data_IF_095682091470
#
_entry.id   IF_095682091470
#
_cell.length_a   1.000
_cell.length_b   1.000
_cell.length_c   1.000
_cell.angle_alpha   90.00
_cell.angle_beta   90.00
_cell.angle_gamma   90.00
#
_symmetry.space_group_name_H-M   'P 1'
#
loop_
_entity.id
_entity.type
_entity.pdbx_description
1 polymer ?
#
# COMPACT_ATOMS: atom_id res chain seq x y z
N UNK A 1 23.81 31.66 59.19
CA UNK A 1 23.81 30.34 58.60
C UNK A 1 25.30 29.87 57.81
N UNK A 2 25.59 29.02 58.09
CA UNK A 2 27.58 28.67 57.90
C UNK A 2 27.25 27.97 56.73
N UNK A 3 28.67 27.85 56.51
CA UNK A 3 29.59 27.74 55.24
C UNK A 3 29.34 26.66 54.94
N UNK A 4 28.83 25.40 55.91
CA UNK A 4 28.69 24.29 55.49
C UNK A 4 27.53 23.62 54.76
N UNK A 5 26.44 24.78 54.24
CA UNK A 5 25.36 24.57 53.62
C UNK A 5 25.84 24.51 52.07
N UNK A 6 26.83 24.84 51.82
CA UNK A 6 27.22 25.12 50.37
C UNK A 6 27.40 23.54 49.73
N UNK A 7 27.85 22.74 50.64
CA UNK A 7 27.97 21.29 50.54
C UNK A 7 26.80 20.05 50.95
N UNK A 8 25.60 21.13 50.63
CA UNK A 8 24.36 20.21 50.49
C UNK A 8 23.92 20.28 49.28
N UNK A 9 24.41 18.80 49.00
CA UNK A 9 23.51 18.41 47.13
C UNK A 9 21.74 18.81 47.77
N UNK A 10 21.17 19.45 46.84
CA UNK A 10 20.05 19.25 46.80
C UNK A 10 19.29 18.14 46.38
N UNK A 11 18.29 17.47 46.97
CA UNK A 11 17.70 16.51 46.61
C UNK A 11 17.30 16.54 44.77
N UNK A 12 18.11 15.53 44.09
CA UNK A 12 17.65 15.71 42.10
C UNK A 12 15.55 15.39 42.34
N UNK A 13 14.87 16.85 42.38
CA UNK A 13 13.99 16.63 41.88
C UNK A 13 13.77 15.90 40.57
N UNK A 14 12.92 14.82 40.79
CA UNK A 14 13.18 14.26 39.52
C UNK A 14 12.04 14.32 38.71
N UNK A 15 12.67 15.46 37.63
CA UNK A 15 11.70 15.85 36.52
C UNK A 15 11.37 15.13 36.03
N UNK A 16 10.06 14.47 36.07
CA UNK A 16 9.29 13.57 35.06
C UNK A 16 8.83 14.06 34.14
N UNK A 17 9.23 14.10 33.04
CA UNK A 17 8.46 14.60 31.72
C UNK A 17 7.09 14.32 31.52
N UNK A 18 6.08 15.19 31.81
CA UNK A 18 4.64 15.25 31.91
C UNK A 18 4.68 15.27 30.31
N UNK A 19 4.82 14.92 29.63
CA UNK A 19 4.29 14.32 27.99
C UNK A 19 4.57 13.20 27.68
N UNK A 20 3.80 12.47 26.64
CA UNK A 20 4.03 11.45 26.35
C UNK A 20 5.67 11.91 25.41
N UNK A 21 6.31 11.41 26.15
CA UNK A 21 8.05 10.96 25.76
C UNK A 21 8.23 10.59 24.13
N UNK A 22 9.25 11.32 23.54
CA UNK A 22 9.37 10.88 22.60
C UNK A 22 10.05 9.00 22.56
N UNK A 23 10.72 8.71 24.28
CA UNK A 23 10.50 7.52 23.96
C UNK A 23 9.19 6.35 23.99
N UNK A 24 8.11 7.02 24.39
CA UNK A 24 7.05 5.93 24.44
C UNK A 24 6.75 6.08 23.12
N UNK A 25 6.66 7.17 22.02
CA UNK A 25 6.18 6.70 20.53
C UNK A 25 7.13 6.14 19.91
N UNK A 26 8.43 6.19 20.21
CA UNK A 26 9.18 5.08 19.87
C UNK A 26 9.10 3.11 20.55
N UNK A 27 8.80 3.53 21.56
CA UNK A 27 8.45 2.06 22.12
C UNK A 27 7.02 1.44 21.75
N UNK A 28 5.75 2.09 21.33
CA UNK A 28 4.63 2.58 20.47
C UNK A 28 4.96 1.79 19.50
N UNK A 29 6.53 2.79 18.60
CA UNK A 29 6.59 1.97 17.04
C UNK A 29 6.95 0.76 17.09
N UNK A 30 7.96 0.33 18.01
CA UNK A 30 8.79 -0.70 18.39
C UNK A 30 7.54 -1.99 18.89
N UNK A 31 6.75 -1.74 19.56
CA UNK A 31 5.86 -2.71 19.65
C UNK A 31 5.20 -2.98 18.72
N UNK A 32 4.27 -2.05 18.13
CA UNK A 32 3.70 -2.16 17.17
C UNK A 32 4.39 -2.80 15.90
N UNK A 33 6.10 -3.06 15.58
CA UNK A 33 6.79 -3.57 14.93
C UNK A 33 6.85 -5.10 15.27
N UNK A 34 6.82 -5.20 16.57
CA UNK A 34 7.23 -6.44 16.85
C UNK A 34 5.96 -7.01 17.25
N UNK A 35 4.80 -6.39 17.46
CA UNK A 35 3.49 -7.45 17.52
C UNK A 35 2.83 -7.68 16.54
N UNK A 36 3.16 -7.70 15.07
CA UNK A 36 2.84 -7.91 14.07
C UNK A 36 1.59 -7.15 13.48
N UNK A 37 0.85 -5.86 14.45
CA UNK A 37 -0.20 -5.77 14.44
C UNK A 37 -0.38 -4.42 13.27
N UNK A 38 0.98 -4.07 12.84
CA UNK A 38 1.20 -2.97 11.65
C UNK A 38 1.58 -3.66 10.57
N UNK A 39 0.82 -3.56 9.73
CA UNK A 39 1.18 -4.13 8.16
C UNK A 39 0.49 -5.08 7.66
N UNK A 40 -0.14 -5.49 8.34
CA UNK A 40 -1.41 -6.60 8.09
C UNK A 40 -1.69 -5.99 6.89
N UNK A 41 -2.13 -5.02 6.33
CA UNK A 41 -3.16 -4.58 5.34
C UNK A 41 -1.79 -4.99 4.36
N UNK A 42 -0.63 -5.18 3.85
CA UNK A 42 0.20 -5.22 3.59
C UNK A 42 0.09 -6.95 2.69
N UNK A 43 -0.49 -7.65 3.57
CA UNK A 43 -1.11 -8.98 2.90
C UNK A 43 -2.50 -9.12 2.21
N UNK A 44 -2.62 -7.95 1.53
CA UNK A 44 -4.43 -7.88 1.33
C UNK A 44 -4.05 -8.11 -0.46
N UNK A 45 -4.68 -8.52 -0.56
CA UNK A 45 -4.22 -8.74 -2.26
C UNK A 45 -4.14 -7.36 -3.04
N UNK A 46 -5.11 -6.47 -2.77
CA UNK A 46 -5.33 -4.77 -3.21
C UNK A 46 -3.66 -4.23 -2.68
N UNK A 47 -3.12 -4.28 -1.64
CA UNK A 47 -2.06 -3.99 -1.73
C UNK A 47 -0.64 -4.39 -2.43
N UNK A 48 -0.73 -5.88 -2.43
CA UNK A 48 0.01 -6.66 -2.57
C UNK A 48 0.01 -6.02 -4.80
N UNK A 49 -1.46 -6.56 -5.26
CA UNK A 49 -0.80 -5.64 -6.78
C UNK A 49 -0.78 -4.24 -6.77
N UNK A 50 -0.37 -3.42 -5.86
CA UNK A 50 -0.12 -2.00 -5.72
C UNK A 50 1.41 -2.07 -6.01
N UNK A 51 1.86 -3.48 -5.20
CA UNK A 51 3.67 -3.02 -4.78
C UNK A 51 4.03 -4.38 -5.91
N UNK A 52 3.51 -4.87 -7.03
CA UNK A 52 4.11 -5.32 -7.70
C UNK A 52 3.62 -4.51 -8.75
N UNK A 53 2.97 -3.85 -8.67
CA UNK A 53 3.25 -2.25 -10.03
C UNK A 53 4.45 -1.65 -9.72
N UNK A 54 4.64 -1.34 -8.33
CA UNK A 54 5.80 -0.29 -8.26
C UNK A 54 7.36 -1.48 -8.73
N UNK A 55 7.42 -2.28 -8.30
CA UNK A 55 8.41 -3.88 -8.62
C UNK A 55 8.63 -4.03 -9.99
N UNK A 56 7.59 -4.16 -10.87
CA UNK A 56 7.72 -4.37 -12.12
C UNK A 56 8.02 -3.15 -12.93
N UNK A 57 7.55 -2.25 -12.42
CA UNK A 57 7.96 -0.90 -13.38
C UNK A 57 9.18 -0.27 -12.89
N UNK A 58 10.05 -0.27 -11.85
CA UNK A 58 11.31 0.18 -11.69
C UNK A 58 11.74 -1.05 -12.34
N UNK A 59 11.55 -2.50 -12.45
CA UNK A 59 12.42 -3.44 -12.92
C UNK A 59 12.60 -3.44 -14.26
N UNK A 60 11.63 -2.45 -14.71
CA UNK A 60 11.85 -2.47 -16.47
C UNK A 60 12.34 -0.71 -16.85
N UNK A 61 13.00 -0.30 -15.73
CA UNK A 61 13.33 0.67 -15.95
C UNK A 61 14.51 0.66 -17.11
N UNK A 62 14.87 1.80 -17.68
CA UNK A 62 16.01 2.43 -18.30
C UNK A 62 16.81 2.63 -17.76
N UNK A 63 18.11 2.29 -17.47
CA UNK A 63 18.86 2.87 -16.68
C UNK A 63 20.52 3.24 -17.25
N UNK A 64 20.71 4.59 -17.06
CA UNK A 64 22.14 5.38 -17.74
C UNK A 64 23.23 5.71 -16.97
N UNK A 65 24.19 5.15 -17.10
CA UNK A 65 25.30 6.21 -16.10
C UNK A 65 25.85 4.73 -15.21
N UNK A 66 25.15 3.33 -14.90
CA UNK A 66 26.12 2.74 -13.82
C UNK A 66 25.01 1.05 -14.34
N UNK A 67 26.11 0.23 -13.87
CA UNK A 67 25.72 -1.11 -14.20
C UNK A 67 25.27 -2.10 -12.71
N UNK A 68 25.59 -1.00 -12.12
CA UNK A 68 25.48 -1.56 -10.32
C UNK A 68 23.67 -1.50 -10.30
N UNK A 69 22.67 -0.71 -11.06
CA UNK A 69 21.36 -0.88 -10.56
C UNK A 69 20.63 -2.02 -11.71
N UNK A 70 21.07 -2.99 -11.39
CA UNK A 70 20.12 -3.86 -12.14
C UNK A 70 18.92 -4.37 -12.06
N UNK A 71 18.43 -5.00 -12.88
CA UNK A 71 16.79 -5.46 -13.16
C UNK A 71 16.49 -5.46 -11.83
N UNK A 72 16.83 -6.63 -11.31
CA UNK A 72 16.79 -7.09 -10.08
C UNK A 72 16.85 -6.53 -8.39
N UNK A 73 17.76 -5.47 -8.53
CA UNK A 73 18.26 -4.77 -7.58
C UNK A 73 16.89 -3.51 -7.65
N UNK A 74 16.64 -2.80 -9.06
CA UNK A 74 15.34 -2.27 -8.95
C UNK A 74 14.40 -2.51 -8.27
N UNK A 75 14.02 -3.83 -9.04
CA UNK A 75 12.76 -4.99 -8.07
C UNK A 75 12.93 -4.83 -6.75
N UNK A 76 14.00 -5.17 -6.09
CA UNK A 76 13.72 -4.74 -4.98
C UNK A 76 13.71 -3.44 -4.34
N UNK A 77 13.88 -2.75 -4.90
CA UNK A 77 14.16 -1.02 -4.39
C UNK A 77 12.46 -0.95 -4.76
N UNK A 78 12.06 -1.28 -5.34
CA UNK A 78 10.36 -0.73 -5.44
C UNK A 78 9.79 -1.66 -5.24
N UNK A 79 9.75 -2.35 -4.22
CA UNK A 79 9.41 -3.62 -3.15
C UNK A 79 9.22 -2.79 -1.77
N UNK A 80 10.79 -2.16 -1.44
CA UNK A 80 11.33 -1.89 -0.35
C UNK A 80 10.46 -0.34 -0.44
N UNK A 81 10.43 0.49 -1.15
CA UNK A 81 9.93 1.74 -1.19
C UNK A 81 8.53 1.30 -0.95
N UNK A 82 7.58 0.32 -1.65
CA UNK A 82 6.55 0.05 -1.27
C UNK A 82 5.49 -0.36 -0.02
N UNK A 83 6.91 -0.97 0.90
CA UNK A 83 6.20 -1.80 2.15
C UNK A 83 6.68 -0.90 3.27
N UNK A 84 8.06 -0.36 2.94
CA UNK A 84 8.91 0.31 4.02
C UNK A 84 9.30 2.01 4.03
N UNK A 85 8.86 2.52 2.69
CA UNK A 85 9.18 3.62 2.18
C UNK A 85 10.86 3.52 2.18
N UNK A 86 11.83 2.86 2.47
CA UNK A 86 13.13 2.74 2.46
C UNK A 86 13.79 1.55 2.05
N UNK A 87 14.92 2.14 1.48
CA UNK A 87 15.47 0.89 0.73
C UNK A 87 17.07 1.38 1.05
N UNK A 88 17.40 0.06 1.43
CA UNK A 88 18.83 0.25 1.93
C UNK A 88 20.45 -0.60 1.15
N UNK A 89 20.97 -0.20 0.35
CA UNK A 89 21.64 -1.57 -0.16
C UNK A 89 23.09 -0.75 -0.02
N UNK A 90 24.10 -1.88 1.01
CA UNK A 90 25.38 -1.61 1.19
C UNK A 90 26.21 -2.10 -0.25
N UNK A 91 27.07 -0.90 -0.79
CA UNK A 91 27.53 -1.05 -1.97
C UNK A 91 29.03 -1.69 -1.55
N UNK A 92 28.75 -2.87 -2.89
CA UNK A 92 30.48 -3.50 -3.17
C UNK A 92 31.12 -3.19 -4.71
N UNK A 93 32.13 -3.97 -4.19
CA UNK A 93 32.93 -4.17 -5.43
C UNK A 93 32.71 -4.98 -6.54
N UNK A 94 31.62 -6.09 -6.34
CA UNK A 94 31.29 -6.86 -6.62
C UNK A 94 28.99 -6.68 -7.49
N UNK A 95 29.19 -5.52 -6.52
CA UNK A 95 27.42 -4.93 -6.55
C UNK A 95 27.00 -4.79 -5.15
N UNK A 96 25.13 -4.39 -5.75
CA UNK A 96 24.61 -4.02 -4.46
C UNK A 96 24.03 -5.18 -3.48
N UNK A 97 24.24 -4.78 -2.60
CA UNK A 97 23.84 -6.00 -1.03
C UNK A 97 22.67 -5.38 -0.48
N UNK A 98 21.23 -6.18 -0.50
CA UNK A 98 20.20 -5.08 -0.04
C UNK A 98 20.41 -5.32 1.75
N UNK A 99 20.23 -4.62 2.34
CA UNK A 99 19.97 -4.76 3.91
C UNK A 99 18.71 -5.13 4.61
N UNK A 100 18.49 -5.87 5.43
CA UNK A 100 17.62 -6.49 5.91
C UNK A 100 17.12 -5.36 7.08
N UNK A 101 17.63 -5.07 8.11
CA UNK A 101 17.56 -3.74 8.79
C UNK A 101 18.81 -2.96 9.17
N UNK A 102 18.91 -1.72 9.97
CA UNK A 102 19.51 -0.77 9.54
C UNK A 102 19.50 0.10 11.16
N UNK A 103 20.53 0.61 11.60
CA UNK A 103 20.63 1.69 12.38
C UNK A 103 21.40 2.81 12.05
N UNK A 104 21.14 4.27 11.87
CA UNK A 104 21.94 5.11 11.42
C UNK A 104 21.74 6.32 12.52
N UNK A 105 23.31 6.80 12.06
CA UNK A 105 23.72 8.00 12.63
C UNK A 105 23.90 9.24 12.11
N UNK A 106 22.90 10.55 12.31
CA UNK A 106 22.70 11.48 11.52
C UNK A 106 23.80 12.82 11.54
N UNK A 107 23.46 13.56 11.52
CA UNK A 107 24.31 15.12 11.75
C UNK A 107 23.41 15.76 10.72
N UNK A 108 22.70 17.14 11.25
CA UNK A 108 22.03 17.91 10.57
C UNK A 108 20.93 17.36 9.77
N UNK A 109 20.16 16.17 10.52
CA UNK A 109 19.24 15.72 9.66
C UNK A 109 19.69 14.52 8.74
N UNK A 110 20.75 14.59 7.82
CA UNK A 110 21.75 13.86 7.10
C UNK A 110 22.43 12.44 7.66
N UNK A 111 22.37 11.42 7.56
CA UNK A 111 23.11 10.04 7.64
C UNK A 111 24.47 10.43 7.30
N UNK A 112 25.08 9.68 8.49
CA UNK A 112 26.53 9.88 8.20
C UNK A 112 27.53 8.66 8.67
N UNK A 113 26.52 8.03 9.40
CA UNK A 113 26.89 5.98 9.55
C UNK A 113 25.84 5.09 9.78
N UNK A 114 26.27 3.95 8.92
CA UNK A 114 25.06 2.93 9.43
C UNK A 114 25.41 2.04 10.05
N UNK A 115 25.02 1.17 10.53
CA UNK A 115 24.95 -0.61 11.14
C UNK A 115 23.66 -1.00 10.45
N UNK A 116 24.32 -1.90 9.47
CA UNK A 116 23.53 -2.72 8.29
C UNK A 116 23.81 -3.94 8.65
N UNK A 117 22.78 -4.78 8.69
CA UNK A 117 22.60 -6.10 8.89
C UNK A 117 22.13 -6.67 7.78
N UNK A 118 22.90 -7.69 7.12
CA UNK A 118 22.64 -8.14 5.82
C UNK A 118 22.44 -9.98 6.13
N UNK A 119 21.55 -10.05 5.31
CA UNK A 119 20.83 -11.48 5.34
C UNK A 119 21.55 -12.38 4.60
N UNK A 120 21.79 -13.61 5.06
CA UNK A 120 22.35 -14.66 4.50
C UNK A 120 21.74 -15.80 4.52
N UNK A 121 21.94 -16.82 3.72
CA UNK A 121 21.64 -18.29 3.94
C UNK A 121 21.57 -18.94 4.90
N UNK A 122 23.14 -18.65 5.70
CA UNK A 122 24.42 -19.47 6.19
C UNK A 122 24.14 -18.93 8.19
N UNK A 123 23.53 -17.28 7.90
CA UNK A 123 23.42 -16.90 9.36
C UNK A 123 23.84 -15.25 8.90
N UNK A 124 22.86 -14.18 10.01
CA UNK A 124 23.25 -12.63 8.89
C UNK A 124 24.45 -12.56 9.78
N UNK A 125 24.74 -11.15 8.94
CA UNK A 125 25.89 -10.46 9.69
C UNK A 125 25.56 -8.81 9.71
N UNK A 126 25.95 -8.31 10.61
CA UNK A 126 25.90 -6.97 11.07
C UNK A 126 27.23 -6.44 11.11
N UNK A 127 27.35 -4.77 9.91
CA UNK A 127 28.69 -4.23 9.26
C UNK A 127 28.16 -3.42 9.78
N UNK A 128 29.05 -2.33 10.23
CA UNK A 128 28.98 -0.35 10.56
C UNK A 128 30.02 -0.55 9.06
N UNK A 129 29.10 0.42 8.20
CA UNK A 129 29.47 1.32 6.99
C UNK A 129 29.31 2.93 7.12
N UNK A 130 30.37 3.32 6.08
CA UNK A 130 30.07 5.04 6.41
C UNK A 130 28.80 5.12 5.21
N UNK A 131 27.99 6.59 5.37
CA UNK A 131 27.48 7.01 4.43
C UNK A 131 27.60 7.06 2.89
N UNK A 132 28.78 6.64 2.64
CA UNK A 132 29.42 6.92 1.37
C UNK A 132 29.41 5.19 0.56
N UNK A 133 29.26 4.36 1.60
CA UNK A 133 29.39 3.37 1.33
C UNK A 133 27.19 2.46 1.04
N UNK A 134 26.86 3.44 1.42
CA UNK A 134 25.71 2.89 1.69
C UNK A 134 24.60 3.50 1.00
N UNK A 135 23.97 3.33 -0.55
CA UNK A 135 22.49 3.62 -0.59
C UNK A 135 21.45 4.07 0.18
N UNK A 136 20.82 4.49 0.22
CA UNK A 136 19.49 4.89 1.47
C UNK A 136 19.02 5.43 0.68
N UNK A 137 17.71 5.18 -0.33
CA UNK A 137 16.60 5.62 -1.21
C UNK A 137 15.33 5.69 0.08
N UNK A 138 14.81 6.92 0.19
CA UNK A 138 13.47 6.95 0.89
C UNK A 138 12.29 7.77 0.72
N UNK A 139 11.13 7.68 0.73
CA UNK A 139 10.35 8.41 -0.10
C UNK A 139 9.05 8.52 1.36
N UNK A 140 8.23 9.84 1.00
CA UNK A 140 7.19 10.15 2.22
C UNK A 140 7.87 10.37 3.07
N UNK A 141 9.25 10.79 3.57
CA UNK A 141 10.33 11.40 4.81
C UNK A 141 9.30 12.70 5.88
N UNK A 142 9.23 12.42 6.73
CA UNK A 142 8.22 13.33 7.96
C UNK A 142 9.75 14.58 7.88
N UNK A 143 9.04 15.71 7.88
CA UNK A 143 10.21 16.61 7.87
C UNK A 143 10.69 16.79 9.93
N UNK A 144 10.20 16.24 10.66
CA UNK A 144 10.56 16.06 11.77
C UNK A 144 12.16 14.62 11.70
N UNK A 145 11.53 14.06 10.90
CA UNK A 145 12.67 12.60 10.89
C UNK A 145 13.31 12.73 9.40
N UNK A 146 13.66 13.44 8.69
CA UNK A 146 14.05 13.50 7.43
C UNK A 146 14.83 12.08 6.56
N UNK A 147 15.37 11.92 8.00
CA UNK A 147 16.00 10.46 7.70
C UNK A 147 15.32 8.83 7.68
N UNK A 148 14.36 9.21 7.69
CA UNK A 148 13.39 7.61 7.75
C UNK A 148 12.45 8.18 6.72
N UNK A 149 12.57 7.10 5.95
CA UNK A 149 10.88 7.20 4.99
C UNK A 149 9.88 6.70 5.47
N UNK A 150 8.85 6.56 5.06
CA UNK A 150 7.56 6.50 5.35
C UNK A 150 6.76 5.61 3.94
N UNK A 151 6.73 4.55 4.72
CA UNK A 151 5.50 3.78 3.42
C UNK A 151 4.03 4.00 2.75
N UNK A 152 3.62 4.06 2.12
CA UNK A 152 2.53 4.56 1.51
C UNK A 152 1.18 3.90 2.51
N UNK A 153 1.24 2.58 3.24
CA UNK A 153 -0.02 2.25 4.09
C UNK A 153 0.36 2.88 5.57
N UNK A 154 1.65 3.10 5.39
CA UNK A 154 1.86 3.38 7.03
C UNK A 154 1.13 5.33 6.93
N UNK A 155 0.95 5.91 5.81
CA UNK A 155 0.25 6.96 5.65
C UNK A 155 -1.24 6.98 5.41
N UNK A 156 -1.19 5.82 5.26
CA UNK A 156 -2.73 5.34 5.09
C UNK A 156 -3.50 4.18 6.24
N UNK A 157 -3.10 4.67 7.12
CA UNK A 157 -3.38 3.40 8.59
C UNK A 157 -4.44 3.51 8.83
N UNK A 158 -5.21 4.42 8.78
CA UNK A 158 -7.12 4.30 9.22
C UNK A 158 -7.63 3.18 7.93
N UNK A 159 -7.25 3.64 7.10
CA UNK A 159 -8.03 2.96 5.98
C UNK A 159 -7.02 1.47 5.20
N UNK A 160 -6.28 1.15 5.78
CA UNK A 160 -5.70 -0.34 5.67
C UNK A 160 -5.92 -1.11 7.04
N UNK A 161 -6.49 -0.29 8.37
CA UNK A 161 -6.71 -0.78 9.43
C UNK A 161 -8.13 -1.11 9.51
N UNK A 162 -9.03 -0.75 8.32
CA UNK A 162 -10.66 -0.69 7.87
C UNK A 162 -10.40 -1.85 6.88
N UNK A 163 -10.26 -1.75 6.26
CA UNK A 163 -10.40 -2.76 5.16
C UNK A 163 -9.81 -4.14 6.00
N UNK A 164 -8.06 -4.06 6.46
CA UNK A 164 -8.31 -5.22 7.43
C UNK A 164 -9.59 -6.06 8.21
N UNK A 165 -10.41 -4.79 9.04
CA UNK A 165 -11.14 -5.44 9.51
C UNK A 165 -12.46 -6.39 9.02
N UNK A 166 -12.97 -5.28 7.96
CA UNK A 166 -13.74 -6.05 7.01
C UNK A 166 -13.70 -6.75 6.04
N UNK A 167 -12.07 -7.49 6.09
CA UNK A 167 -11.90 -8.49 5.41
C UNK A 167 -11.96 -9.85 6.41
N UNK A 168 -11.45 -9.42 7.41
CA UNK A 168 -11.50 -10.72 8.59
C UNK A 168 -12.84 -10.88 9.02
N UNK A 169 -13.72 -10.00 9.24
CA UNK A 169 -15.80 -9.85 9.68
C UNK A 169 -15.98 -10.63 8.59
N UNK A 170 -15.87 -10.35 7.47
CA UNK A 170 -16.36 -11.49 6.22
C UNK A 170 -16.38 -12.81 6.52
N UNK A 171 -14.54 -12.97 6.42
CA UNK A 171 -14.23 -14.15 6.16
C UNK A 171 -14.94 -15.05 7.88
N UNK A 172 -15.13 -14.47 9.10
CA UNK A 172 -15.57 -14.48 9.76
C UNK A 172 -17.09 -15.10 9.53
N UNK A 173 -17.96 -14.71 8.99
CA UNK A 173 -19.38 -14.74 8.43
C UNK A 173 -19.25 -15.69 7.72
N UNK A 174 -17.95 -15.56 6.96
CA UNK A 174 -18.79 -16.72 5.68
C UNK A 174 -18.00 -18.13 6.28
N UNK A 175 -17.35 -18.06 7.27
CA UNK A 175 -16.66 -19.43 8.33
C UNK A 175 -18.30 -19.78 9.32
N UNK A 176 -18.72 -18.85 9.94
CA UNK A 176 -19.54 -18.97 10.45
C UNK A 176 -20.90 -18.88 10.83
N UNK A 177 -21.26 -18.05 10.07
CA UNK A 177 -22.96 -17.42 10.09
C UNK A 177 -23.76 -18.61 9.57
N UNK A 178 -24.59 -18.67 9.38
CA UNK A 178 -25.57 -20.07 9.03
C UNK A 178 -26.53 -19.07 7.78
N UNK A 179 -25.65 -18.74 7.02
CA UNK A 179 -26.29 -18.20 5.62
C UNK A 179 -27.02 -18.90 5.13
N UNK A 180 -28.20 -18.35 4.89
CA UNK A 180 -29.52 -18.77 3.64
C UNK A 180 -29.71 -20.10 5.01
N UNK A 181 -29.60 -19.96 6.37
CA UNK A 181 -30.20 -21.34 6.87
C UNK A 181 -32.00 -20.47 7.19
N UNK A 182 -33.09 -21.51 7.51
CA UNK A 182 -34.60 -20.76 8.19
C UNK A 182 -35.20 -21.36 9.23
N UNK A 183 -35.36 -20.83 9.58
CA UNK A 183 -36.37 -21.61 10.98
C UNK A 183 -38.23 -20.83 10.87
N UNK A 184 -38.15 -22.26 10.58
CA UNK A 184 -39.96 -22.49 10.15
C UNK A 184 -40.49 -23.20 11.11
N UNK A 185 -41.83 -23.00 11.47
CA UNK A 185 -42.49 -23.22 13.18
C UNK A 185 -43.07 -24.23 13.10
N UNK A 186 -43.44 -25.46 13.47
CA UNK A 186 -44.45 -26.42 13.42
C UNK A 186 -44.73 -27.35 15.05
N UNK A 187 -45.61 -27.92 14.78
CA UNK A 187 -46.72 -28.44 16.27
C UNK A 187 -45.63 -29.56 17.20
N UNK A 188 -46.03 -29.81 18.53
CA UNK A 188 -44.73 -30.56 19.56
C UNK A 188 -44.17 -31.87 19.55
N UNK A 189 -42.89 -31.93 19.73
CA UNK A 189 -42.66 -32.90 20.91
C UNK A 189 -41.85 -32.46 22.11
N UNK A 190 -42.19 -33.09 22.95
CA UNK A 190 -41.62 -32.51 24.29
C UNK A 190 -40.19 -32.01 24.60
N UNK A 191 -38.98 -32.66 23.83
CA UNK A 191 -37.87 -33.03 24.36
C UNK A 191 -36.12 -32.17 23.57
N UNK A 192 -36.87 -31.48 23.15
CA UNK A 192 -35.91 -30.42 22.08
C UNK A 192 -35.09 -29.33 22.99
N UNK A 193 -33.86 -29.72 23.52
CA UNK A 193 -32.42 -28.41 23.63
C UNK A 193 -32.34 -27.22 22.71
N UNK A 194 -32.81 -26.19 22.81
CA UNK A 194 -32.74 -24.92 22.74
C UNK A 194 -30.85 -24.92 22.47
N UNK A 195 -30.02 -24.96 23.13
CA UNK A 195 -28.82 -24.88 22.55
C UNK A 195 -27.87 -25.34 22.25
N UNK A 196 -28.35 -26.80 21.80
CA UNK A 196 -28.17 -28.02 21.06
C UNK A 196 -28.33 -27.54 19.40
N UNK A 197 -29.97 -27.19 19.97
CA UNK A 197 -30.02 -26.31 18.25
C UNK A 197 -29.70 -25.06 17.91
N UNK A 198 -29.08 -24.52 18.80
CA UNK A 198 -28.29 -23.02 18.34
C UNK A 198 -27.05 -23.28 17.82
N UNK A 199 -25.98 -24.30 18.30
CA UNK A 199 -24.76 -25.12 17.84
C UNK A 199 -24.88 -25.65 16.41
N UNK A 200 -26.75 -26.18 16.22
CA UNK A 200 -26.32 -27.25 15.02
C UNK A 200 -26.56 -25.88 13.49
N UNK A 201 -26.57 -24.86 14.06
CA UNK A 201 -26.49 -23.15 12.80
C UNK A 201 -25.21 -22.90 12.73
N UNK A 202 -24.10 -23.04 13.84
CA UNK A 202 -22.87 -22.44 13.49
C UNK A 202 -22.55 -23.32 12.27
N UNK A 203 -22.06 -22.44 11.09
CA UNK A 203 -20.99 -22.78 9.88
C UNK A 203 -22.17 -23.79 9.02
N UNK A 204 -22.90 -24.01 9.43
CA UNK A 204 -24.08 -24.74 8.73
C UNK A 204 -24.71 -23.83 7.24
N UNK A 205 -24.77 -24.00 6.50
CA UNK A 205 -25.37 -23.62 5.25
C UNK A 205 -26.63 -23.99 4.40
N UNK A 206 -27.42 -22.87 4.87
CA UNK A 206 -28.91 -23.20 3.92
C UNK A 206 -29.57 -24.74 4.42
N UNK A 207 -29.75 -24.64 5.98
CA UNK A 207 -30.48 -25.05 7.11
C UNK A 207 -31.95 -24.90 7.46
N UNK A 208 -32.62 -25.50 7.00
CA UNK A 208 -33.87 -25.38 7.60
C UNK A 208 -34.22 -26.02 9.08
N UNK A 209 -34.68 -25.37 10.09
CA UNK A 209 -35.23 -26.33 11.62
C UNK A 209 -36.41 -25.82 11.61
N UNK A 210 -36.99 -26.67 11.59
CA UNK A 210 -37.97 -26.74 12.55
C UNK A 210 -38.03 -26.51 13.76
N UNK A 211 -38.99 -24.89 14.37
CA UNK A 211 -38.74 -24.85 15.56
C UNK A 211 -40.44 -24.47 15.99
N UNK A 212 -40.59 -24.81 17.38
CA UNK A 212 -41.51 -25.39 17.84
C UNK A 212 -42.59 -24.12 18.39
N UNK A 213 -43.62 -24.14 17.90
CA UNK A 213 -44.55 -22.36 17.94
C UNK A 213 -45.04 -22.80 19.40
N UNK A 214 -45.17 -21.38 19.89
CA UNK A 214 -45.75 -21.47 21.34
C UNK A 214 -47.03 -21.12 21.90
N UNK A 215 -47.57 -20.60 20.76
CA UNK A 215 -49.05 -20.42 20.64
C UNK A 215 -50.22 -21.67 20.51
N UNK A 216 -50.18 -21.91 21.80
CA UNK A 216 -51.28 -22.71 22.28
C UNK A 216 -53.03 -22.03 22.04
N UNK A 217 -53.58 -22.06 20.86
CA UNK A 217 -54.96 -21.38 21.17
C UNK A 217 -56.19 -22.78 21.51
N UNK A 218 -56.09 -22.57 23.14
CA UNK A 218 -57.30 -22.86 23.40
C UNK A 218 -58.56 -22.47 23.32
N UNK A 219 -59.13 -22.91 22.39
CA UNK A 219 -60.69 -22.77 21.56
C UNK A 219 -60.69 -22.33 19.82
N UNK A 220 -60.81 -23.74 18.94
CA UNK A 220 -61.17 -24.05 17.92
C UNK A 220 -61.81 -22.89 16.75
N UNK A 221 -60.60 -21.56 16.66
CA UNK A 221 -60.57 -20.86 15.46
C UNK A 221 -59.56 -21.23 14.56
N UNK A 222 -59.50 -20.73 13.58
CA UNK A 222 -58.62 -21.19 12.20
C UNK A 222 -57.68 -21.00 12.69
N UNK A 223 -56.43 -21.75 12.66
CA UNK A 223 -55.26 -21.86 12.96
C UNK A 223 -54.72 -21.74 11.61
N UNK A 224 -53.13 -21.37 11.17
CA UNK A 224 -52.43 -20.55 11.98
C UNK A 224 -51.42 -20.02 10.48
N UNK A 225 -52.25 -19.03 9.70
CA UNK A 225 -51.09 -18.46 8.46
C UNK A 225 -50.20 -17.42 9.09
N UNK A 226 -50.54 -16.53 10.12
CA UNK A 226 -49.69 -15.74 10.27
C UNK A 226 -48.05 -16.40 11.41
N UNK A 227 -48.50 -17.16 11.55
CA UNK A 227 -47.18 -18.04 12.78
C UNK A 227 -46.21 -18.65 12.00
N UNK A 228 -46.62 -19.34 10.23
CA UNK A 228 -45.79 -19.63 9.52
C UNK A 228 -44.81 -19.09 9.21
N UNK A 229 -43.91 -17.90 9.23
CA UNK A 229 -43.46 -17.20 8.52
C UNK A 229 -41.68 -17.60 8.72
N UNK A 230 -41.16 -17.84 7.64
CA UNK A 230 -39.95 -18.34 8.07
C UNK A 230 -39.03 -17.21 8.57
N UNK A 231 -38.19 -17.20 9.84
CA UNK A 231 -37.53 -16.40 10.01
C UNK A 231 -36.07 -16.71 9.97
N UNK A 232 -35.59 -16.10 9.06
CA UNK A 232 -33.85 -15.67 8.25
C UNK A 232 -32.88 -15.26 9.52
N UNK A 233 -31.99 -16.54 9.83
CA UNK A 233 -31.06 -16.36 10.61
C UNK A 233 -29.63 -15.76 9.77
N UNK A 234 -29.57 -15.18 8.87
CA UNK A 234 -28.68 -15.11 7.81
C UNK A 234 -28.15 -13.41 8.71
N UNK A 235 -27.10 -12.99 8.75
CA UNK A 235 -26.98 -11.48 9.20
C UNK A 235 -27.48 -11.06 7.79
N UNK A 236 -27.77 -9.70 7.92
CA UNK A 236 -28.16 -8.91 6.60
C UNK A 236 -27.07 -8.12 6.81
N UNK A 237 -26.24 -8.54 5.35
CA UNK A 237 -25.25 -7.51 4.76
C UNK A 237 -25.52 -6.99 4.03
N UNK A 238 -26.69 -6.67 3.48
CA UNK A 238 -26.79 -5.37 2.57
C UNK A 238 -27.39 -4.28 3.40
N UNK A 239 -27.78 -3.96 4.48
CA UNK A 239 -28.09 -3.43 5.69
C UNK A 239 -26.17 -2.28 5.89
N UNK A 240 -25.97 -3.55 6.61
CA UNK A 240 -24.30 -3.00 6.98
C UNK A 240 -23.29 -2.63 5.57
N UNK A 241 -23.75 -2.06 4.59
CA UNK A 241 -22.80 -1.67 2.99
C UNK A 241 -21.70 -1.82 3.18
N UNK A 242 -21.87 -3.59 3.61
CA UNK A 242 -20.17 -4.43 3.45
C UNK A 242 -19.55 -4.20 2.33
N UNK A 243 -20.09 -4.28 0.83
CA UNK A 243 -19.41 -4.09 -0.48
C UNK A 243 -18.99 -2.90 -0.68
N UNK A 244 -19.53 -1.84 -0.34
CA UNK A 244 -19.53 -0.68 -0.46
C UNK A 244 -18.33 0.09 0.41
N UNK A 245 -18.13 -0.85 1.58
CA UNK A 245 -16.99 0.03 2.80
C UNK A 245 -15.48 -0.81 2.11
N UNK A 246 -15.99 -1.98 1.78
CA UNK A 246 -14.55 -2.71 0.96
C UNK A 246 -14.35 -2.50 -0.14
N UNK A 247 -14.97 -1.58 -1.23
CA UNK A 247 -14.54 -1.23 -2.01
C UNK A 247 -14.05 0.28 -1.96
N UNK A 248 -14.50 1.04 -1.24
CA UNK A 248 -14.19 2.72 -1.05
C UNK A 248 -12.83 1.59 -0.14
N UNK A 249 -12.86 1.47 0.62
CA UNK A 249 -11.10 1.04 1.06
C UNK A 249 -10.33 0.60 0.20
N UNK A 250 -10.50 -0.11 -0.88
CA UNK A 250 -9.36 -0.72 -1.82
C UNK A 250 -9.46 0.60 -2.38
N UNK A 251 -10.06 1.21 -2.94
CA UNK A 251 -10.05 2.22 -3.76
C UNK A 251 -9.33 3.75 -2.91
N UNK A 252 -9.41 3.38 -1.74
CA UNK A 252 -8.55 4.50 -1.37
C UNK A 252 -6.95 4.07 -1.05
N UNK A 253 -7.03 2.79 -0.44
CA UNK A 253 -5.64 1.78 -0.64
C UNK A 253 -4.83 2.27 -2.29
N UNK A 254 -5.14 1.73 -3.17
CA UNK A 254 -4.48 2.38 -4.39
C UNK A 254 -4.18 3.61 -4.71
N UNK A 255 -5.29 4.27 -4.71
CA UNK A 255 -4.67 6.06 -4.42
C UNK A 255 -3.50 6.31 -3.48
N UNK A 256 -3.15 5.98 -2.49
CA UNK A 256 -2.42 6.07 -1.64
C UNK A 256 -1.29 5.20 -2.56
N UNK A 257 -0.74 4.33 -3.09
CA UNK A 257 -0.05 3.89 -4.03
C UNK A 257 0.17 4.81 -5.02
N UNK A 258 -0.48 5.84 -5.39
CA UNK A 258 -0.56 6.61 -6.59
C UNK A 258 -1.38 5.41 -7.46
N UNK A 259 -2.36 4.59 -7.93
CA UNK A 259 -2.73 3.51 -8.33
C UNK A 259 -4.11 3.97 -8.58
N UNK A 260 -4.18 4.12 -10.15
CA UNK A 260 -5.93 4.89 -10.27
C UNK A 260 -6.62 3.36 -10.18
N UNK A 261 -7.83 3.59 -9.48
CA UNK A 261 -9.10 2.04 -8.78
C UNK A 261 -9.30 1.71 -10.37
N UNK A 262 -9.48 2.74 -11.48
CA UNK A 262 -9.97 2.31 -12.40
C UNK A 262 -9.00 1.80 -13.14
N UNK A 263 -7.79 0.85 -13.08
CA UNK A 263 -7.06 -0.03 -13.27
C UNK A 263 -7.62 -1.05 -13.34
N UNK A 264 -7.94 -1.62 -12.30
CA UNK A 264 -8.75 -2.94 -11.60
C UNK A 264 -10.24 -2.74 -12.07
N UNK A 265 -10.73 -2.32 -12.29
CA UNK A 265 -11.95 -2.00 -12.75
C UNK A 265 -12.53 -3.33 -13.57
N UNK A 266 -13.25 -3.87 -13.60
CA UNK A 266 -14.00 -5.02 -14.65
C UNK A 266 -14.63 -4.23 -16.03
N UNK A 267 -14.85 -3.20 -15.95
CA UNK A 267 -15.40 -2.51 -17.02
C UNK A 267 -14.00 -1.71 -17.79
N UNK A 268 -13.23 -1.58 -17.67
CA UNK A 268 -11.67 -1.13 -17.78
C UNK A 268 -11.82 -1.00 -19.29
N UNK A 269 -11.43 -0.32 -20.17
CA UNK A 269 -10.82 -0.03 -21.50
C UNK A 269 -9.09 0.19 -22.00
N UNK A 270 -9.25 -0.37 -23.08
CA UNK A 270 -7.55 -0.36 -23.25
C UNK A 270 -6.83 0.98 -23.36
N UNK A 271 -7.72 2.20 -23.62
CA UNK A 271 -7.24 3.63 -23.52
C UNK A 271 -7.35 4.20 -22.15
N UNK A 272 -8.21 3.85 -21.27
CA UNK A 272 -8.16 3.86 -19.96
C UNK A 272 -7.41 3.26 -19.20
N UNK A 273 -6.63 2.13 -19.35
CA UNK A 273 -5.85 1.37 -18.91
C UNK A 273 -4.08 2.16 -19.39
N UNK A 274 -4.08 2.52 -20.70
CA UNK A 274 -3.09 3.26 -20.92
C UNK A 274 -2.67 4.55 -20.16
N UNK A 275 -3.98 5.20 -19.68
CA UNK A 275 -3.96 6.81 -18.90
C UNK A 275 -3.81 6.29 -17.53
N UNK A 276 -4.37 5.46 -16.48
CA UNK A 276 -3.58 4.98 -15.55
C UNK A 276 -1.98 4.71 -15.55
N UNK A 277 -1.66 3.76 -15.81
CA UNK A 277 -0.32 3.35 -16.87
C UNK A 277 0.47 4.27 -16.63
N UNK A 278 0.37 5.94 -17.21
CA UNK A 278 0.86 7.01 -17.61
C UNK A 278 0.98 7.64 -16.18
N UNK A 279 -0.15 7.89 -15.46
CA UNK A 279 -0.41 8.77 -14.29
C UNK A 279 0.51 8.01 -13.41
N UNK A 280 0.61 6.57 -13.11
CA UNK A 280 1.31 5.93 -12.22
C UNK A 280 2.72 6.24 -12.43
N UNK A 281 3.12 5.59 -13.95
CA UNK A 281 4.26 6.40 -14.47
C UNK A 281 4.98 7.87 -13.82
N UNK A 282 4.16 8.78 -14.56
CA UNK A 282 4.58 10.08 -14.16
C UNK A 282 4.47 10.52 -13.41
N UNK A 283 3.63 10.46 -11.83
CA UNK A 283 2.79 11.13 -11.00
C UNK A 283 4.23 10.12 -9.80
N UNK A 284 4.10 8.77 -9.81
CA UNK A 284 4.15 8.16 -8.55
C UNK A 284 5.69 7.43 -8.37
N UNK A 285 6.08 6.87 -9.60
CA UNK A 285 7.24 6.08 -9.98
C UNK A 285 8.81 7.09 -10.74
N UNK A 286 8.05 8.26 -11.55
CA UNK A 286 9.32 8.82 -12.18
C UNK A 286 10.22 9.50 -11.03
N UNK A 287 9.27 10.46 -10.25
CA UNK A 287 10.02 10.76 -8.87
C UNK A 287 10.85 10.01 -8.01
N UNK A 288 10.13 9.30 -7.83
CA UNK A 288 11.02 7.92 -7.29
C UNK A 288 12.28 7.30 -8.27
N UNK A 289 12.14 7.54 -9.24
CA UNK A 289 13.31 7.16 -9.41
C UNK A 289 14.59 8.19 -9.59
N UNK A 290 14.15 9.19 -10.30
CA UNK A 290 14.79 10.34 -9.98
C UNK A 290 15.36 10.39 -8.42
N UNK A 291 14.69 10.10 -7.69
CA UNK A 291 15.15 10.21 -5.83
C UNK A 291 16.64 9.21 -6.06
N UNK A 292 16.42 7.81 -6.51
CA UNK A 292 17.31 6.65 -6.76
C UNK A 292 18.30 7.25 -7.65
N UNK A 293 18.27 7.96 -8.67
CA UNK A 293 18.81 8.26 -9.18
C UNK A 293 19.72 9.24 -8.99
N UNK A 294 19.48 10.23 -7.88
CA UNK A 294 20.75 11.25 -7.35
C UNK A 294 21.25 10.95 -5.72
N UNK A 295 20.49 9.56 -5.37
CA UNK A 295 21.03 9.01 -4.39
C UNK A 295 22.29 8.01 -5.13
N UNK A 296 22.26 7.30 -6.45
CA UNK A 296 23.24 6.79 -7.31
C UNK A 296 24.05 7.92 -7.48
N UNK A 297 23.82 8.44 -8.12
CA UNK A 297 24.73 9.93 -8.90
C UNK A 297 25.86 10.05 -7.64
N UNK A 298 25.19 10.82 -6.41
CA UNK A 298 25.86 10.92 -5.14
C UNK A 298 27.32 9.85 -4.70
N UNK A 299 26.57 8.82 -4.49
CA UNK A 299 27.27 7.46 -4.34
C UNK A 299 28.45 7.05 -5.31
N UNK A 300 27.46 6.82 -6.35
CA UNK A 300 29.07 5.91 -7.06
C UNK A 300 29.69 6.92 -8.28
N UNK A 301 29.46 8.78 -7.89
CA UNK A 301 30.43 9.67 -8.45
C UNK A 301 30.65 9.82 -10.01
N UNK A 302 29.38 9.11 -10.47
CA UNK A 302 29.38 9.34 -11.66
C UNK A 302 27.39 9.80 -12.04
N UNK A 303 27.53 10.43 -13.20
CA UNK A 303 26.05 10.89 -13.28
C UNK A 303 25.27 9.35 -13.76
N UNK A 304 23.94 9.31 -12.69
CA UNK A 304 23.35 8.18 -13.12
C UNK A 304 21.92 9.07 -13.36
N UNK A 305 21.34 8.32 -14.54
CA UNK A 305 19.83 8.70 -15.07
C UNK A 305 18.78 7.78 -15.06
N UNK A 306 18.07 7.16 -14.58
CA UNK A 306 16.44 6.35 -14.36
C UNK A 306 15.45 6.51 -14.96
N UNK A 307 14.62 6.25 -16.38
CA UNK A 307 13.62 6.26 -16.78
C UNK A 307 12.51 5.54 -16.66
N UNK A 308 11.27 5.53 -16.16
CA UNK A 308 10.38 4.17 -16.27
C UNK A 308 9.18 4.96 -16.88
N UNK A 309 8.97 5.97 -17.75
CA UNK A 309 7.70 6.23 -18.49
C UNK A 309 8.43 5.86 -20.18
N UNK A 310 9.59 5.83 -20.54
CA UNK A 310 9.91 5.32 -22.15
C UNK A 310 9.38 4.00 -22.07
N UNK A 311 10.11 2.79 -21.01
CA UNK A 311 9.87 2.03 -21.08
C UNK A 311 8.42 1.01 -21.15
N UNK A 312 7.61 2.09 -19.68
CA UNK A 312 6.37 1.94 -19.67
C UNK A 312 5.36 1.94 -20.74
N UNK A 313 5.85 2.62 -21.48
CA UNK A 313 4.70 3.75 -22.68
C UNK A 313 5.05 2.50 -23.73
N UNK A 314 5.91 1.56 -23.86
CA UNK A 314 6.04 0.95 -25.73
C UNK A 314 4.84 -0.03 -26.02
N UNK A 315 3.85 0.12 -25.42
CA UNK A 315 2.57 -0.24 -26.41
C UNK A 315 1.94 0.94 -26.56
N UNK A 316 2.22 2.01 -26.27
CA UNK A 316 1.22 2.94 -26.98
C UNK A 316 2.97 3.64 -29.05
N UNK A 317 2.96 2.56 -29.26
CA UNK A 317 3.58 3.20 -29.99
C UNK A 317 2.76 3.00 -31.46
N UNK A 318 1.40 3.09 -31.39
CA UNK A 318 0.54 3.22 -32.47
C UNK A 318 -0.09 4.80 -32.74
N UNK A 319 -0.36 5.09 -31.35
CA UNK A 319 -0.22 6.36 -30.94
C UNK A 319 0.34 7.39 -31.49
N UNK A 320 2.10 7.17 -30.78
CA UNK A 320 2.88 7.48 -31.06
C UNK A 320 3.14 7.76 -33.47
N UNK A 321 2.97 6.66 -33.71
CA UNK A 321 3.17 6.40 -35.22
C UNK A 321 1.91 7.25 -36.11
N UNK A 322 0.61 7.39 -34.72
CA UNK A 322 -0.67 8.48 -35.69
C UNK A 322 0.29 9.64 -35.53
N UNK A 323 0.55 9.99 -34.35
CA UNK A 323 0.76 11.29 -34.42
C UNK A 323 1.68 11.77 -35.19
N UNK A 324 3.13 11.35 -35.24
CA UNK A 324 3.98 11.36 -36.34
C UNK A 324 3.30 11.79 -37.69
N UNK A 325 2.46 10.45 -37.88
CA UNK A 325 2.01 10.60 -39.29
C UNK A 325 1.19 11.95 -39.46
N UNK A 326 0.56 12.45 -38.50
CA UNK A 326 -0.60 13.45 -38.37
C UNK A 326 0.49 14.97 -38.82
N UNK A 327 1.74 14.79 -37.95
CA UNK A 327 2.43 15.69 -38.13
C UNK A 327 3.58 15.88 -39.68
N UNK A 328 3.33 14.63 -40.02
CA UNK A 328 4.17 14.64 -41.51
C UNK A 328 3.13 15.50 -42.66
N UNK A 329 2.13 15.22 -42.29
CA UNK A 329 0.66 15.15 -43.31
C UNK A 329 0.47 16.76 -42.89
N UNK A 330 0.50 17.45 -41.88
CA UNK A 330 0.43 18.88 -41.10
C UNK A 330 1.86 19.85 -42.12
N UNK A 331 3.13 19.11 -41.87
CA UNK A 331 3.85 19.46 -42.38
C UNK A 331 3.84 20.16 -44.34
N UNK A 332 3.64 18.84 -44.48
CA UNK A 332 3.00 18.75 -46.15
C UNK A 332 2.18 19.34 -46.38
N UNK A 333 1.04 19.76 -45.99
CA UNK A 333 0.24 21.03 -45.94
C UNK A 333 1.08 22.55 -45.94
N UNK A 334 1.33 22.51 -44.90
CA UNK A 334 2.06 23.93 -44.26
C UNK A 334 3.08 24.17 -45.60
N UNK A 335 3.91 23.17 -46.22
CA UNK A 335 4.39 23.55 -47.24
C UNK A 335 3.51 23.72 -48.32
N UNK A 336 2.56 23.12 -48.83
CA UNK A 336 2.05 23.69 -49.91
C UNK A 336 1.16 25.17 -49.73
N UNK A 337 0.86 25.28 -48.27
CA UNK A 337 0.66 26.62 -48.38
C UNK A 337 1.28 27.61 -48.17
N UNK A 338 2.30 27.16 -48.31
CA UNK A 338 3.58 28.06 -48.65
C UNK A 338 3.95 28.91 -47.35
N UNK A 339 4.09 28.04 -45.88
CA UNK A 339 4.55 28.82 -44.85
C UNK A 339 6.08 28.43 -44.46
N UNK A 340 6.22 29.89 -43.86
CA UNK A 340 7.74 29.80 -43.92
C UNK A 340 8.22 28.68 -42.56
N UNK A 341 9.27 27.84 -42.41
CA UNK A 341 9.69 26.62 -41.93
C UNK A 341 9.98 27.12 -40.31
N UNK A 342 10.41 28.59 -40.35
CA UNK A 342 10.35 29.22 -38.72
C UNK A 342 8.82 29.03 -38.29
N UNK A 343 7.66 29.76 -39.28
CA UNK A 343 6.12 29.73 -38.77
C UNK A 343 5.86 28.23 -38.03
N UNK A 344 6.00 26.97 -38.78
CA UNK A 344 5.60 25.98 -38.45
C UNK A 344 6.84 25.25 -36.94
N UNK A 345 7.66 26.18 -37.20
CA UNK A 345 8.58 26.33 -35.65
C UNK A 345 8.28 27.07 -34.66
N UNK A 346 7.72 27.87 -34.60
CA UNK A 346 6.94 28.65 -33.89
C UNK A 346 5.01 28.18 -32.94
N UNK A 347 5.03 27.37 -34.27
CA UNK A 347 3.74 27.04 -33.53
C UNK A 347 3.77 25.40 -33.11
N UNK A 348 4.66 24.86 -33.76
CA UNK A 348 5.00 23.33 -32.67
C UNK A 348 5.87 23.98 -31.54
N UNK A 349 6.46 24.89 -30.99
CA UNK A 349 6.84 25.44 -30.19
C UNK A 349 5.34 26.10 -29.34
N UNK A 350 4.56 26.50 -29.40
CA UNK A 350 3.21 26.83 -29.10
C UNK A 350 2.29 25.86 -28.02
N UNK A 351 2.76 24.82 -29.00
CA UNK A 351 1.89 23.29 -28.57
C UNK A 351 2.95 22.87 -27.45
N UNK A 352 4.02 23.15 -26.84
CA UNK A 352 4.74 22.73 -25.81
C UNK A 352 5.60 21.06 -26.83
N UNK A 353 5.95 21.18 -28.03
CA UNK A 353 6.56 20.18 -28.73
C UNK A 353 8.35 20.53 -28.66
N UNK A 354 8.69 21.06 -27.83
CA UNK A 354 10.41 21.17 -27.98
C UNK A 354 11.17 20.03 -28.13
N UNK A 355 12.06 19.51 -28.88
CA UNK A 355 13.09 19.01 -28.82
C UNK A 355 14.35 20.35 -28.37
#
# INVERSE_FOLDING_TARGET
MGILNWFRREPAIEKRSAASGFTAEIIAAREAYVSGRRGIAELTATAQSCVSLWEGALALADVDGSDLLDRRTLALVGRSLALRGEAVFLIREDGLVPASDWDLRTRDGKPTAYRVSISEAGGGRSQTALAAEVLHVRIGADPAAPYYGTAPLKRASLTAGLLNAVESALTEVFENAPIGSLIVPFPESPETDLESLGRGFRGRRGRVLLRESVQVTAAGGPAPVADWKPADVSPDLQRAMTTETLDAARDAICSAFGVLPALFASATTGPLVREAQRHLAMWQLQPIAALVAEEASEKFGSPVDLDVIRPLQAFDAGGRARAVATMVEAMARAKEAGLAPGDLGAALRLVDWSE
#
